data_IF_113541426123
#
_entry.id   IF_113541426123
#
_cell.length_a   1.000
_cell.length_b   1.000
_cell.length_c   1.000
_cell.angle_alpha   90.00
_cell.angle_beta   90.00
_cell.angle_gamma   90.00
#
_symmetry.space_group_name_H-M   'P 1'
#
loop_
_entity.id
_entity.type
_entity.pdbx_description
1 polymer ?
#
# COMPACT_ATOMS: atom_id res chain seq x y z
N UNK A 1 -9.88 20.34 19.97
CA UNK A 1 -9.70 19.48 18.84
C UNK A 1 -10.79 18.58 18.89
N UNK A 2 -11.04 18.96 17.46
CA UNK A 2 -12.09 18.57 16.61
C UNK A 2 -12.39 17.13 16.84
N UNK A 3 -13.47 16.69 17.21
CA UNK A 3 -13.02 15.14 17.75
C UNK A 3 -13.92 14.24 16.20
N UNK A 4 -14.39 15.14 14.88
CA UNK A 4 -14.39 14.20 14.23
C UNK A 4 -13.44 14.04 13.16
N UNK A 5 -12.32 15.11 13.01
CA UNK A 5 -11.04 14.59 12.16
C UNK A 5 -10.01 13.13 12.79
N UNK A 6 -10.49 12.94 14.40
CA UNK A 6 -9.64 11.91 14.85
C UNK A 6 -10.73 10.36 14.70
N UNK A 7 -12.43 10.59 14.48
CA UNK A 7 -12.63 9.55 14.32
C UNK A 7 -12.55 8.97 12.58
N UNK A 8 -12.16 9.92 11.74
CA UNK A 8 -11.82 9.45 10.31
C UNK A 8 -10.55 9.02 10.01
N UNK A 9 -9.41 9.02 10.95
CA UNK A 9 -8.68 8.23 10.68
C UNK A 9 -8.51 6.74 10.71
N UNK A 10 -7.63 5.79 9.89
CA UNK A 10 -7.83 4.29 9.74
C UNK A 10 -6.31 4.22 9.60
N UNK A 11 -5.66 3.86 10.72
CA UNK A 11 -4.12 3.41 10.94
C UNK A 11 -4.38 1.95 10.86
N UNK A 12 -3.46 1.14 9.70
CA UNK A 12 -3.44 -0.14 9.88
C UNK A 12 -1.94 -0.52 9.27
N UNK A 13 -1.67 -2.01 9.35
CA UNK A 13 -0.75 -2.49 8.41
C UNK A 13 -1.06 -4.37 7.63
N UNK A 14 -0.51 -4.02 6.56
CA UNK A 14 -0.74 -5.46 5.92
C UNK A 14 -0.08 -6.68 6.34
N UNK A 15 -0.16 -7.44 6.92
CA UNK A 15 0.82 -8.69 7.25
C UNK A 15 0.11 -10.02 6.56
N UNK A 16 1.25 -11.05 5.37
CA UNK A 16 1.01 -11.94 4.98
C UNK A 16 2.32 -12.73 5.29
N UNK A 17 1.99 -14.24 4.35
CA UNK A 17 3.35 -14.95 4.06
C UNK A 17 3.94 -14.04 2.58
N UNK A 18 5.05 -14.27 2.14
CA UNK A 18 5.70 -14.20 1.35
C UNK A 18 5.26 -15.02 -0.16
N UNK A 19 5.23 -13.99 -1.30
CA UNK A 19 4.30 -14.23 -2.29
C UNK A 19 2.68 -14.44 -1.93
N UNK A 20 2.27 -13.43 -0.81
CA UNK A 20 1.22 -13.22 -1.16
C UNK A 20 -0.06 -12.78 -1.54
N UNK A 21 0.55 -11.57 -2.32
CA UNK A 21 0.18 -10.48 -2.90
C UNK A 21 -0.52 -9.03 -2.03
N UNK A 22 0.60 -9.33 -0.62
CA UNK A 22 0.59 -8.39 -0.26
C UNK A 22 0.90 -6.50 -1.10
N UNK A 23 2.18 -6.90 -1.69
CA UNK A 23 2.40 -5.27 -2.31
C UNK A 23 1.64 -5.02 -3.66
N UNK A 24 0.98 -6.02 -4.06
CA UNK A 24 -0.25 -5.73 -4.86
C UNK A 24 -1.28 -4.96 -4.59
N UNK A 25 -1.78 -6.03 -3.05
CA UNK A 25 -2.83 -5.27 -2.58
C UNK A 25 -2.18 -3.93 -2.17
N UNK A 26 -1.46 -3.51 -1.44
CA UNK A 26 -1.12 -2.23 -1.44
C UNK A 26 -0.70 -0.84 -2.77
N UNK A 27 -0.03 -1.57 -3.41
CA UNK A 27 -0.34 -0.61 -4.69
C UNK A 27 -2.08 0.03 -5.10
N UNK A 28 -2.80 -1.34 -5.05
CA UNK A 28 -4.46 -0.68 -5.34
C UNK A 28 -5.38 0.00 -4.37
N UNK A 29 -5.06 -0.17 -2.93
CA UNK A 29 -5.15 0.51 -2.29
C UNK A 29 -4.80 2.20 -1.97
N UNK A 30 -3.33 2.29 -2.80
CA UNK A 30 -2.89 3.74 -3.14
C UNK A 30 -3.84 4.18 -4.49
N UNK A 31 -3.83 3.44 -5.25
CA UNK A 31 -4.40 3.74 -6.48
C UNK A 31 -5.96 4.53 -6.24
N UNK A 32 -6.74 3.77 -5.38
CA UNK A 32 -8.02 4.01 -5.11
C UNK A 32 -8.15 5.05 -4.47
N UNK A 33 -6.91 5.23 -3.16
CA UNK A 33 -6.97 6.70 -2.39
C UNK A 33 -6.41 7.91 -3.20
N UNK A 34 -5.57 8.07 -4.88
CA UNK A 34 -5.92 8.75 -5.64
C UNK A 34 -4.02 9.08 -5.34
N UNK A 35 -3.19 8.08 -4.97
CA UNK A 35 -1.99 8.00 -4.73
C UNK A 35 -0.81 7.58 -5.41
N UNK A 36 -1.33 8.09 -6.86
CA UNK A 36 -0.44 8.19 -7.79
C UNK A 36 0.85 7.45 -7.94
N UNK A 37 1.36 8.45 -7.51
CA UNK A 37 2.99 8.16 -7.60
C UNK A 37 3.65 7.34 -6.39
N UNK A 38 3.15 7.20 -5.78
CA UNK A 38 3.17 6.43 -4.75
C UNK A 38 3.14 4.79 -4.73
N UNK A 39 1.69 4.64 -5.61
CA UNK A 39 1.13 3.33 -6.13
C UNK A 39 2.20 2.67 -6.96
N UNK A 40 2.47 3.75 -7.81
CA UNK A 40 3.89 3.13 -8.94
C UNK A 40 5.42 3.32 -8.13
N UNK A 41 5.50 3.55 -7.06
CA UNK A 41 7.17 3.49 -6.82
C UNK A 41 6.64 1.76 -5.81
N UNK A 42 5.27 1.79 -5.41
CA UNK A 42 5.23 0.22 -4.46
C UNK A 42 5.34 -1.15 -5.62
N UNK A 43 4.97 -0.64 -6.62
CA UNK A 43 4.77 -1.83 -8.07
C UNK A 43 6.57 -1.81 -8.39
N UNK A 44 7.14 -1.01 -8.56
CA UNK A 44 8.39 -0.99 -9.26
C UNK A 44 9.40 -1.49 -8.62
N UNK A 45 9.22 -1.13 -6.98
CA UNK A 45 9.78 -2.34 -6.10
C UNK A 45 9.73 -3.06 -5.78
N UNK A 46 8.03 -3.85 -6.23
CA UNK A 46 7.75 -5.39 -6.19
C UNK A 46 8.75 -6.29 -7.38
N UNK A 47 8.57 -5.36 -8.37
CA UNK A 47 8.98 -5.90 -9.39
C UNK A 47 10.89 -5.91 -9.76
N UNK A 48 11.30 -5.48 -8.75
CA UNK A 48 12.72 -5.21 -8.34
C UNK A 48 13.14 -6.33 -7.65
N UNK A 49 12.29 -6.94 -6.42
CA UNK A 49 12.26 -7.84 -5.92
C UNK A 49 12.31 -9.21 -6.74
N UNK A 50 11.14 -9.38 -7.65
CA UNK A 50 11.17 -10.94 -8.41
C UNK A 50 11.99 -10.46 -9.25
N UNK A 51 12.40 -9.88 -9.90
CA UNK A 51 13.54 -9.83 -10.83
C UNK A 51 15.02 -10.28 -10.61
N UNK A 52 15.15 -10.52 -9.08
CA UNK A 52 16.25 -10.90 -8.65
C UNK A 52 16.38 -12.05 -7.92
N UNK A 53 15.40 -12.93 -7.89
CA UNK A 53 15.15 -14.27 -7.65
C UNK A 53 15.11 -15.25 -8.91
#
# INVERSE_FOLDING_TARGET
MNEDIIKNRRTFAIISHPDAGKTTLTEKLLLFGGAIQLAGMVKAKGERRRARS
#
